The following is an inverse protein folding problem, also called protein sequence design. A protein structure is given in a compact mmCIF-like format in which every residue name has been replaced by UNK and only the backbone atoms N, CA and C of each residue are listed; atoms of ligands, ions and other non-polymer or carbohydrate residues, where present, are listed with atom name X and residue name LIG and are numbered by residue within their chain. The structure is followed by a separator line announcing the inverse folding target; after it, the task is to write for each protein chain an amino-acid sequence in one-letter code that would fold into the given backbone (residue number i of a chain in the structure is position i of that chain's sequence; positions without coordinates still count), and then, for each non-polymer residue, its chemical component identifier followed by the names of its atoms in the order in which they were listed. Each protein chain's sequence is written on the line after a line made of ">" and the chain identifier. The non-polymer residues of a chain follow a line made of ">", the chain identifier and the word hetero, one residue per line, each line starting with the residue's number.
data_IF_427826183722
#
_entry.id   IF_427826183722
#
_cell.length_a   1.000
_cell.length_b   1.000
_cell.length_c   1.000
_cell.angle_alpha   90.00
_cell.angle_beta   90.00
_cell.angle_gamma   90.00
#
_symmetry.space_group_name_H-M   'P 1'
#
loop_
_entity.id
_entity.type
_entity.pdbx_description
1 polymer ?
#
# COMPACT_ATOMS: atom_id res chain seq x y z
N UNK A 1 -33.07 81.17 -11.11
CA UNK A 1 -33.69 80.10 -11.76
C UNK A 1 -33.88 78.98 -10.37
N UNK A 2 -34.53 78.86 -9.93
CA UNK A 2 -35.35 77.75 -8.54
C UNK A 2 -33.96 76.61 -8.68
N UNK A 3 -33.76 76.58 -7.36
CA UNK A 3 -32.97 75.07 -7.32
C UNK A 3 -33.61 74.46 -6.55
N UNK A 4 -33.78 72.96 -7.77
CA UNK A 4 -34.57 71.89 -7.48
C UNK A 4 -34.52 70.85 -6.04
N UNK A 5 -35.05 70.90 -5.86
CA UNK A 5 -35.22 70.29 -4.21
C UNK A 5 -34.26 68.76 -4.38
N UNK A 6 -33.71 68.34 -3.30
CA UNK A 6 -32.55 67.54 -3.08
C UNK A 6 -32.92 66.30 -3.69
N UNK A 7 -34.25 65.84 -3.49
CA UNK A 7 -35.16 64.54 -3.67
C UNK A 7 -34.74 64.45 -5.20
N UNK A 8 -35.34 65.57 -5.96
CA UNK A 8 -35.48 66.03 -7.28
C UNK A 8 -33.85 66.08 -8.08
N UNK A 9 -32.61 66.14 -7.60
CA UNK A 9 -31.67 66.49 -8.07
C UNK A 9 -31.20 64.69 -8.12
N UNK A 10 -31.46 64.19 -6.96
CA UNK A 10 -31.26 62.78 -6.89
C UNK A 10 -32.17 61.65 -8.18
N UNK A 11 -33.30 61.92 -8.05
CA UNK A 11 -33.97 61.26 -9.40
C UNK A 11 -33.27 61.59 -10.65
N UNK A 12 -33.19 62.97 -10.93
CA UNK A 12 -32.58 63.57 -11.99
C UNK A 12 -31.07 62.54 -12.38
N UNK A 13 -30.34 62.73 -11.39
CA UNK A 13 -28.93 61.94 -11.23
C UNK A 13 -29.21 60.44 -11.92
N UNK A 14 -30.01 59.66 -11.47
CA UNK A 14 -30.54 58.24 -11.66
C UNK A 14 -31.24 58.37 -12.90
N UNK A 15 -32.23 59.12 -13.10
CA UNK A 15 -32.56 58.66 -14.44
C UNK A 15 -31.64 59.14 -15.50
N UNK A 16 -30.01 60.10 -15.64
CA UNK A 16 -29.94 60.24 -16.56
C UNK A 16 -28.69 59.04 -16.54
N UNK A 17 -28.16 58.41 -14.98
CA UNK A 17 -27.60 57.00 -15.48
C UNK A 17 -28.18 56.21 -15.79
N UNK A 18 -29.38 55.82 -15.97
CA UNK A 18 -30.38 54.79 -16.02
C UNK A 18 -30.14 54.62 -17.61
N UNK A 19 -30.52 55.95 -18.18
CA UNK A 19 -30.00 56.33 -19.84
C UNK A 19 -29.12 56.41 -20.08
N UNK A 20 -27.82 56.67 -19.67
CA UNK A 20 -26.92 56.08 -19.82
C UNK A 20 -26.49 54.47 -20.09
N UNK A 21 -26.73 53.65 -19.22
CA UNK A 21 -26.57 51.95 -18.62
C UNK A 21 -27.37 51.71 -20.22
N UNK A 22 -28.85 52.01 -20.33
CA UNK A 22 -29.39 51.61 -21.54
C UNK A 22 -28.91 52.04 -22.71
N UNK A 23 -28.13 52.88 -22.71
CA UNK A 23 -27.28 53.03 -24.31
C UNK A 23 -26.35 52.43 -24.42
N UNK A 24 -25.27 52.16 -22.93
CA UNK A 24 -24.33 50.99 -23.10
C UNK A 24 -24.95 49.66 -22.92
N UNK A 25 -25.81 49.59 -22.75
CA UNK A 25 -26.56 47.96 -22.91
C UNK A 25 -26.56 47.51 -24.33
N UNK A 26 -27.46 48.50 -25.01
CA UNK A 26 -27.29 48.28 -26.63
C UNK A 26 -25.79 48.27 -27.38
N UNK A 27 -25.26 49.08 -27.47
CA UNK A 27 -24.12 48.88 -27.35
C UNK A 27 -23.64 47.30 -28.15
N UNK A 28 -23.91 46.89 -26.21
CA UNK A 28 -22.89 45.70 -25.87
C UNK A 28 -24.09 44.95 -26.64
N UNK A 29 -25.22 44.90 -27.18
CA UNK A 29 -26.06 43.82 -27.55
C UNK A 29 -25.69 43.83 -28.81
N UNK A 30 -25.21 44.90 -30.01
CA UNK A 30 -24.72 45.18 -31.24
C UNK A 30 -23.20 44.23 -31.03
N UNK A 31 -22.90 44.80 -30.42
CA UNK A 31 -21.17 44.07 -30.35
C UNK A 31 -21.20 42.52 -30.23
N UNK A 32 -21.87 41.97 -29.35
CA UNK A 32 -22.94 40.96 -29.26
C UNK A 32 -22.91 39.76 -30.58
N UNK A 33 -23.83 40.54 -31.04
CA UNK A 33 -24.36 39.91 -32.48
C UNK A 33 -23.53 40.06 -34.26
N UNK A 34 -22.80 41.21 -33.45
CA UNK A 34 -21.86 41.26 -34.58
C UNK A 34 -20.44 40.08 -34.48
N UNK A 35 -20.12 39.89 -33.18
CA UNK A 35 -19.53 38.50 -32.49
C UNK A 35 -19.53 37.46 -32.69
N UNK A 36 -21.60 37.12 -33.05
CA UNK A 36 -21.84 36.17 -33.08
C UNK A 36 -22.04 35.45 -34.85
N UNK A 37 -22.15 36.40 -35.39
CA UNK A 37 -22.25 36.92 -37.14
C UNK A 37 -20.52 36.31 -37.96
N UNK A 38 -19.54 36.60 -36.72
CA UNK A 38 -18.44 36.21 -36.83
C UNK A 38 -18.10 34.89 -36.54
N UNK A 39 -18.32 34.45 -35.61
CA UNK A 39 -18.36 33.25 -34.99
C UNK A 39 -19.04 32.27 -36.22
N UNK A 40 -20.61 32.51 -36.52
CA UNK A 40 -21.11 31.62 -37.34
C UNK A 40 -20.17 31.59 -38.60
N UNK A 41 -19.02 32.41 -39.65
CA UNK A 41 -18.47 33.03 -40.76
C UNK A 41 -17.72 31.81 -40.13
N UNK A 42 -16.73 31.80 -39.44
CA UNK A 42 -15.69 30.93 -38.99
C UNK A 42 -15.70 29.50 -38.77
N UNK A 43 -17.14 29.02 -38.51
CA UNK A 43 -17.46 27.80 -38.37
C UNK A 43 -17.27 27.01 -39.43
N UNK A 44 -18.30 28.21 -40.45
CA UNK A 44 -18.54 27.66 -42.15
C UNK A 44 -17.12 27.57 -42.64
N UNK A 45 -16.33 28.21 -42.56
CA UNK A 45 -14.81 27.99 -43.18
C UNK A 45 -14.14 27.16 -42.66
N UNK A 46 -14.24 26.53 -41.02
CA UNK A 46 -13.62 25.14 -40.67
C UNK A 46 -13.68 23.83 -40.99
N UNK A 47 -15.22 23.91 -41.11
CA UNK A 47 -16.06 23.14 -41.84
C UNK A 47 -15.72 22.77 -43.30
N UNK A 48 -15.46 23.82 -44.25
CA UNK A 48 -14.88 23.55 -45.45
C UNK A 48 -13.71 22.90 -45.55
N UNK A 49 -12.49 23.70 -44.86
CA UNK A 49 -11.11 23.00 -44.51
C UNK A 49 -10.87 21.63 -43.83
N UNK A 50 -12.07 21.26 -42.50
CA UNK A 50 -12.59 20.00 -42.66
C UNK A 50 -12.80 18.89 -43.71
N UNK A 51 -13.28 19.31 -44.60
CA UNK A 51 -13.86 18.79 -45.78
C UNK A 51 -12.84 18.75 -46.83
N UNK A 52 -11.61 19.75 -47.00
CA UNK A 52 -10.28 19.78 -47.85
C UNK A 52 -9.30 19.03 -47.32
N UNK A 53 -9.46 18.89 -46.30
CA UNK A 53 -8.47 17.89 -45.62
C UNK A 53 -8.76 16.46 -45.76
N UNK A 54 -10.01 15.97 -45.05
CA UNK A 54 -10.47 15.04 -46.13
C UNK A 54 -10.16 14.54 -47.66
N UNK A 55 -10.94 15.13 -47.85
CA UNK A 55 -10.50 14.88 -49.88
C UNK A 55 -9.17 14.67 -49.90
N UNK A 56 -7.92 15.78 -48.97
CA UNK A 56 -6.54 14.95 -49.73
C UNK A 56 -6.49 14.24 -49.16
N UNK A 57 -6.80 13.64 -47.68
CA UNK A 57 -6.63 12.66 -47.08
C UNK A 57 -6.86 11.10 -48.23
N UNK A 58 -7.62 11.10 -48.75
CA UNK A 58 -8.47 10.63 -49.11
C UNK A 58 -7.63 10.07 -50.80
N UNK A 59 -7.01 11.34 -51.28
CA UNK A 59 -6.54 11.32 -52.56
C UNK A 59 -5.01 10.82 -52.03
N UNK A 60 -4.63 11.25 -50.74
CA UNK A 60 -3.56 10.69 -50.72
C UNK A 60 -2.83 9.12 -50.39
N UNK A 61 -4.93 8.32 -49.49
CA UNK A 61 -4.43 7.24 -49.91
C UNK A 61 -4.62 6.27 -51.21
N UNK A 62 -5.49 7.22 -51.55
CA UNK A 62 -5.68 6.53 -53.32
C UNK A 62 -3.95 6.31 -54.40
N UNK A 63 -3.36 7.68 -54.09
CA UNK A 63 -1.64 7.47 -54.52
C UNK A 63 -1.04 6.92 -53.61
N UNK A 64 -1.12 6.10 -52.50
CA UNK A 64 0.07 5.27 -51.69
C UNK A 64 -0.57 3.81 -52.26
N UNK A 65 -1.33 3.59 -52.60
CA UNK A 65 -2.05 2.49 -53.28
C UNK A 65 -1.33 2.71 -54.45
N UNK A 66 -1.11 3.36 -55.75
CA UNK A 66 -0.92 3.33 -56.73
C UNK A 66 0.72 3.55 -56.57
N UNK A 67 1.61 3.88 -55.65
CA UNK A 67 2.89 3.76 -55.56
C UNK A 67 3.41 2.64 -55.63
N UNK A 68 2.44 1.37 -54.99
CA UNK A 68 3.36 -0.12 -54.78
C UNK A 68 3.73 -0.96 -56.33
N UNK A 69 3.75 -0.22 -57.67
CA UNK A 69 3.33 -0.84 -58.95
C UNK A 69 4.98 -0.05 -59.28
N UNK A 70 5.79 1.31 -58.94
CA UNK A 70 6.85 1.53 -59.42
C UNK A 70 7.91 1.66 -59.17
N UNK A 71 9.11 0.76 -58.74
CA UNK A 71 10.31 1.35 -58.39
C UNK A 71 11.13 2.24 -60.01
N UNK A 72 10.80 3.39 -59.31
CA UNK A 72 12.89 3.50 -59.74
C UNK A 72 13.00 5.37 -59.66
N UNK A 73 14.68 4.95 -59.09
CA UNK A 73 15.60 6.47 -58.62
C UNK A 73 15.03 7.76 -58.53
N UNK A 74 14.86 8.29 -58.47
CA UNK A 74 15.06 9.73 -57.75
C UNK A 74 15.66 9.89 -56.53
N UNK A 75 16.98 10.02 -56.25
CA UNK A 75 17.73 10.97 -55.00
C UNK A 75 17.41 12.29 -54.24
N UNK A 76 15.13 12.04 -53.62
CA UNK A 76 15.33 13.87 -53.21
C UNK A 76 15.51 13.13 -51.75
N UNK A 77 16.16 13.90 -51.22
CA UNK A 77 16.66 14.12 -49.46
C UNK A 77 15.58 15.08 -48.77
N UNK A 78 14.47 14.05 -48.70
CA UNK A 78 13.61 14.30 -47.54
C UNK A 78 14.29 14.49 -46.29
N UNK A 79 14.36 16.06 -45.44
CA UNK A 79 14.57 15.55 -44.12
C UNK A 79 13.16 15.12 -43.35
N UNK A 80 13.15 13.97 -43.11
CA UNK A 80 11.61 13.15 -42.23
C UNK A 80 12.12 13.57 -40.45
N UNK A 81 11.41 14.50 -40.35
CA UNK A 81 11.36 15.02 -38.72
C UNK A 81 11.45 14.06 -38.02
N UNK A 82 12.37 13.29 -37.68
CA UNK A 82 12.37 12.41 -36.26
C UNK A 82 11.33 12.75 -35.66
N UNK A 83 10.58 12.28 -35.33
CA UNK A 83 10.00 12.18 -33.90
C UNK A 83 10.49 12.73 -32.45
N UNK A 84 10.21 13.76 -32.20
CA UNK A 84 11.45 13.91 -31.09
C UNK A 84 11.63 12.62 -30.19
N UNK A 85 12.77 11.81 -30.07
CA UNK A 85 13.31 10.66 -29.09
C UNK A 85 12.83 11.54 -27.53
N UNK A 86 11.92 10.77 -27.20
CA UNK A 86 11.14 11.37 -25.48
C UNK A 86 12.54 10.72 -24.65
N UNK A 87 13.09 11.65 -23.66
CA UNK A 87 14.26 11.97 -22.79
C UNK A 87 13.60 11.08 -21.72
N UNK A 88 12.25 10.90 -21.44
CA UNK A 88 12.02 10.76 -20.21
C UNK A 88 11.97 11.28 -18.90
N UNK A 89 11.70 12.96 -19.48
CA UNK A 89 11.71 13.82 -18.19
C UNK A 89 10.59 14.72 -18.70
N UNK A 90 9.77 15.31 -17.31
CA UNK A 90 8.54 16.04 -17.13
C UNK A 90 9.00 17.08 -17.03
N UNK A 91 8.49 18.41 -17.67
CA UNK A 91 8.49 19.50 -17.70
C UNK A 91 7.44 19.74 -16.67
N UNK A 92 7.27 20.81 -15.55
CA UNK A 92 5.99 21.91 -15.14
C UNK A 92 6.25 22.92 -14.95
N UNK A 93 5.46 24.06 -14.80
CA UNK A 93 5.80 25.56 -14.57
C UNK A 93 5.85 25.33 -12.94
N UNK A 94 6.80 26.09 -12.18
CA UNK A 94 7.20 26.89 -10.66
C UNK A 94 5.71 27.07 -10.50
N UNK A 95 4.37 27.31 -11.30
CA UNK A 95 3.46 28.06 -10.76
C UNK A 95 2.06 26.67 -10.22
N UNK A 96 2.82 25.62 -10.91
CA UNK A 96 1.76 24.36 -10.67
C UNK A 96 2.29 23.46 -9.94
N UNK A 97 3.23 23.42 -9.21
CA UNK A 97 3.62 22.63 -8.37
C UNK A 97 2.88 22.32 -7.21
N UNK A 98 2.45 23.17 -6.89
CA UNK A 98 1.25 23.30 -5.88
C UNK A 98 0.13 21.91 -6.46
N UNK A 99 -0.33 22.33 -7.62
CA UNK A 99 -1.16 21.42 -8.23
C UNK A 99 -0.78 20.04 -8.75
N UNK A 100 0.68 19.92 -8.90
CA UNK A 100 1.17 19.12 -9.37
C UNK A 100 1.02 18.17 -8.18
N UNK A 101 1.69 18.51 -6.77
CA UNK A 101 1.68 17.33 -5.54
C UNK A 101 0.27 17.17 -5.13
N UNK A 102 -0.54 18.48 -5.11
CA UNK A 102 -1.93 17.90 -4.97
C UNK A 102 -2.86 17.06 -5.64
N UNK A 103 -2.43 16.74 -6.76
CA UNK A 103 -3.11 16.05 -7.72
C UNK A 103 -2.58 14.66 -7.75
N UNK A 104 -1.44 14.59 -7.77
CA UNK A 104 -0.14 13.23 -7.73
C UNK A 104 -0.63 12.51 -6.33
N UNK A 105 -0.70 13.50 -5.17
CA UNK A 105 0.00 12.79 -4.08
C UNK A 105 -1.47 13.25 -2.85
N UNK A 106 -2.20 14.43 -3.16
CA UNK A 106 -3.46 14.99 -1.76
C UNK A 106 -4.36 13.97 -2.30
N UNK A 107 -4.75 14.23 -3.55
CA UNK A 107 -6.03 13.58 -4.14
C UNK A 107 -6.10 12.62 -5.16
N UNK A 108 -4.64 11.69 -4.98
CA UNK A 108 -4.45 10.44 -5.47
C UNK A 108 -5.46 9.48 -4.84
N UNK A 109 -6.19 8.69 -5.97
CA UNK A 109 -6.80 7.71 -4.79
C UNK A 109 -6.21 5.87 -5.56
N UNK A 110 -5.58 5.34 -4.54
CA UNK A 110 -4.85 3.78 -5.17
C UNK A 110 -5.32 3.21 -6.53
N UNK A 111 -7.05 3.28 -6.14
CA UNK A 111 -7.74 2.48 -7.72
C UNK A 111 -7.83 3.04 -8.79
N UNK A 112 -7.41 4.57 -8.71
CA UNK A 112 -7.51 5.23 -9.98
C UNK A 112 -6.58 5.07 -10.89
N UNK A 113 -5.09 4.43 -10.48
CA UNK A 113 -4.02 3.98 -10.95
C UNK A 113 -3.54 2.26 -10.78
N UNK A 114 -4.71 2.00 -10.48
CA UNK A 114 -4.54 0.30 -10.59
C UNK A 114 -4.77 -0.95 -11.97
N UNK A 115 -5.25 0.17 -12.75
CA UNK A 115 -5.26 -0.39 -14.50
C UNK A 115 -3.39 -0.04 -15.04
N UNK A 116 -2.95 0.75 -14.00
CA UNK A 116 -1.15 1.43 -15.12
C UNK A 116 -0.29 0.67 -14.27
N UNK A 117 0.68 0.96 -14.72
CA UNK A 117 2.36 0.56 -14.14
C UNK A 117 2.20 1.02 -12.27
N UNK A 118 2.26 -0.09 -12.11
CA UNK A 118 2.11 -0.13 -10.07
C UNK A 118 3.53 1.10 -10.06
N UNK A 119 3.17 1.86 -8.74
CA UNK A 119 3.98 2.57 -8.54
C UNK A 119 4.47 3.83 -9.37
N UNK A 120 3.34 4.03 -10.30
CA UNK A 120 3.57 5.05 -11.33
C UNK A 120 3.57 6.93 -10.79
N UNK A 121 3.40 7.09 -9.26
CA UNK A 121 3.60 8.39 -9.25
C UNK A 121 4.88 8.36 -8.63
N UNK A 122 5.36 7.45 -8.32
CA UNK A 122 6.88 7.46 -7.66
C UNK A 122 7.49 7.51 -9.22
N UNK A 123 7.45 7.30 -10.49
CA UNK A 123 8.00 7.67 -11.72
C UNK A 123 7.83 9.04 -12.62
N UNK A 124 6.53 9.26 -12.09
CA UNK A 124 6.26 11.18 -12.50
C UNK A 124 6.59 11.80 -11.45
N UNK A 125 7.21 11.67 -10.29
CA UNK A 125 7.56 12.33 -9.81
C UNK A 125 9.45 12.24 -9.79
N UNK A 126 9.71 11.36 -10.25
CA UNK A 126 11.52 11.14 -10.39
C UNK A 126 11.73 11.67 -11.89
N UNK A 127 10.92 11.77 -12.95
CA UNK A 127 11.30 12.26 -14.23
C UNK A 127 10.78 13.59 -13.90
N UNK A 128 9.96 14.47 -13.30
CA UNK A 128 9.81 15.73 -12.90
C UNK A 128 11.30 16.37 -12.26
N UNK A 129 11.84 15.35 -11.08
CA UNK A 129 12.89 15.76 -10.55
C UNK A 129 14.61 15.43 -11.86
N UNK A 130 14.05 14.48 -12.34
CA UNK A 130 15.22 14.08 -13.84
C UNK A 130 15.20 15.77 -14.47
N UNK A 131 14.22 16.48 -14.82
CA UNK A 131 14.05 17.60 -15.61
C UNK A 131 14.35 18.54 -15.02
N UNK A 132 14.50 18.86 -13.48
CA UNK A 132 14.92 19.86 -12.87
C UNK A 132 16.07 19.73 -12.30
N UNK A 133 16.85 18.37 -12.38
CA UNK A 133 18.44 18.40 -12.43
C UNK A 133 18.85 18.79 -14.08
N UNK A 134 18.21 18.53 -15.00
CA UNK A 134 18.48 19.00 -16.17
C UNK A 134 19.05 20.19 -16.93
N UNK A 135 18.10 20.87 -15.88
CA UNK A 135 18.04 22.46 -16.06
C UNK A 135 18.75 22.85 -14.68
N UNK A 136 19.83 22.05 -14.50
CA UNK A 136 20.19 22.52 -13.20
C UNK A 136 19.73 23.61 -12.62
N UNK A 137 18.15 23.27 -12.03
CA UNK A 137 17.55 24.19 -10.94
C UNK A 137 17.39 23.66 -9.75
N UNK A 138 18.69 24.09 -8.42
CA UNK A 138 18.90 23.35 -7.61
C UNK A 138 16.93 24.02 -6.63
N UNK A 139 16.73 24.99 -6.50
CA UNK A 139 15.68 25.14 -5.88
C UNK A 139 14.24 24.35 -6.17
N UNK A 140 14.06 24.02 -7.23
CA UNK A 140 12.86 23.69 -8.24
C UNK A 140 13.39 21.74 -7.57
N UNK A 141 14.27 21.44 -7.61
CA UNK A 141 14.36 20.11 -7.20
C UNK A 141 14.36 20.62 -5.80
N UNK A 142 14.79 20.84 -4.63
CA UNK A 142 14.90 20.96 -3.15
C UNK A 142 13.28 21.04 -2.74
N UNK A 143 12.17 22.07 -3.66
CA UNK A 143 11.49 22.27 -3.40
C UNK A 143 10.17 21.30 -3.67
N UNK A 144 10.14 20.57 -5.15
CA UNK A 144 9.56 19.30 -5.36
C UNK A 144 9.84 17.95 -4.27
N UNK A 145 11.13 18.29 -3.60
CA UNK A 145 11.33 16.22 -2.97
C UNK A 145 10.56 16.75 -1.60
N UNK A 146 10.97 18.43 -1.03
CA UNK A 146 10.11 18.78 0.03
C UNK A 146 8.33 18.74 0.31
N UNK A 147 8.14 18.90 -0.68
CA UNK A 147 6.33 19.14 -1.07
C UNK A 147 6.15 17.93 -0.98
N UNK A 148 6.80 17.35 -1.74
CA UNK A 148 6.35 15.72 -1.83
C UNK A 148 6.86 14.76 -0.45
N UNK A 149 8.01 14.93 0.09
CA UNK A 149 7.92 14.16 1.49
C UNK A 149 6.57 14.90 2.81
N UNK A 150 6.59 16.29 2.64
CA UNK A 150 5.37 16.72 3.55
C UNK A 150 4.12 16.56 2.73
N UNK A 151 3.80 16.49 1.64
CA UNK A 151 2.11 16.07 1.20
C UNK A 151 2.09 14.37 1.57
N UNK A 152 3.02 13.14 1.53
CA UNK A 152 2.96 11.82 1.85
C UNK A 152 2.77 12.02 3.35
N UNK A 153 3.52 12.92 4.15
CA UNK A 153 3.22 12.61 5.62
C UNK A 153 1.53 13.08 5.84
N UNK A 154 1.04 14.43 5.29
CA UNK A 154 -0.15 14.84 5.13
C UNK A 154 -1.18 13.91 4.92
N UNK A 155 -1.03 12.99 3.54
CA UNK A 155 -1.81 11.91 3.83
C UNK A 155 -1.73 10.84 4.64
N UNK A 156 -0.60 10.42 4.66
CA UNK A 156 -0.73 9.29 5.92
C UNK A 156 -1.17 9.56 7.43
N UNK A 157 -1.37 11.02 7.50
CA UNK A 157 -1.87 11.73 8.82
C UNK A 157 -3.43 11.46 9.17
N UNK A 158 -3.59 11.83 7.60
CA UNK A 158 -5.41 11.78 7.46
C UNK A 158 -5.72 10.92 7.51
N UNK A 159 -5.26 9.66 7.08
CA UNK A 159 -5.57 8.04 6.47
C UNK A 159 -5.16 7.41 7.30
N UNK A 160 -5.08 7.91 8.53
CA UNK A 160 -3.69 6.82 9.77
C UNK A 160 -4.60 5.77 9.72
N UNK A 161 -5.42 4.77 9.33
CA UNK A 161 -6.10 3.76 10.02
C UNK A 161 -6.63 2.85 9.19
N UNK A 162 -5.77 3.37 7.44
CA UNK A 162 -6.50 3.03 6.44
C UNK A 162 -5.02 1.99 5.91
N UNK A 163 -5.17 0.92 5.63
CA UNK A 163 -3.85 0.40 4.95
C UNK A 163 -3.60 0.15 3.69
N UNK A 164 -5.00 0.52 2.89
CA UNK A 164 -4.72 0.41 1.46
C UNK A 164 -3.95 1.96 0.71
N UNK A 165 -4.56 3.03 1.38
CA UNK A 165 -3.57 4.28 1.51
C UNK A 165 -2.12 4.01 2.08
N UNK A 166 -1.99 3.47 3.47
CA UNK A 166 -0.76 3.06 4.01
C UNK A 166 0.17 2.43 2.97
N UNK A 167 -0.11 1.15 2.13
CA UNK A 167 0.29 0.29 1.48
C UNK A 167 0.62 1.03 0.58
N UNK A 168 -0.39 1.95 -0.59
CA UNK A 168 -0.01 2.67 -1.62
C UNK A 168 1.10 3.50 -1.92
N UNK A 169 1.39 4.18 -0.25
CA UNK A 169 2.10 5.05 -0.39
C UNK A 169 3.65 4.72 0.01
N UNK A 170 3.71 3.16 0.99
CA UNK A 170 4.95 2.64 1.29
C UNK A 170 5.20 2.08 0.05
N UNK A 171 4.86 1.32 -0.80
CA UNK A 171 5.17 0.95 -2.19
C UNK A 171 5.47 2.26 -3.03
N UNK A 172 5.18 3.25 -2.96
CA UNK A 172 5.74 4.52 -4.13
C UNK A 172 6.67 5.53 -3.70
N UNK A 173 6.79 5.34 -2.02
CA UNK A 173 7.79 6.47 -1.56
C UNK A 173 9.23 5.45 -1.36
N UNK A 174 9.08 3.64 -1.63
CA UNK A 174 9.73 3.01 -1.58
C UNK A 174 10.62 3.20 -3.31
N UNK A 175 9.80 3.07 -4.27
CA UNK A 175 9.74 2.89 -5.61
C UNK A 175 10.26 4.47 -5.56
N UNK A 176 9.96 5.79 -5.57
CA UNK A 176 10.63 6.89 -5.42
C UNK A 176 12.16 6.54 -4.92
N UNK A 177 12.50 6.16 -3.66
CA UNK A 177 13.61 5.81 -3.05
C UNK A 177 14.61 5.02 -4.44
N UNK A 178 13.92 4.34 -4.51
CA UNK A 178 14.68 3.22 -5.67
C UNK A 178 15.06 3.60 -7.51
N UNK A 179 14.38 4.48 -7.34
CA UNK A 179 14.46 5.43 -8.53
C UNK A 179 15.90 6.53 -8.34
N UNK A 180 15.81 7.25 -7.25
CA UNK A 180 16.52 8.23 -6.84
C UNK A 180 18.20 7.63 -6.83
N UNK A 181 18.30 6.01 -6.11
CA UNK A 181 19.72 5.19 -5.80
C UNK A 181 19.82 4.79 -7.72
N UNK A 182 18.89 4.31 -8.47
CA UNK A 182 18.82 3.32 -9.62
C UNK A 182 19.38 4.10 -10.57
N UNK A 183 19.36 5.63 -10.89
CA UNK A 183 19.64 6.67 -11.51
C UNK A 183 20.29 7.97 -11.15
N UNK A 184 21.50 7.40 -9.71
CA UNK A 184 22.17 8.41 -8.81
C UNK A 184 23.69 8.73 -10.11
N UNK A 185 23.53 7.90 -10.80
CA UNK A 185 24.96 7.72 -11.48
C UNK A 185 26.17 6.77 -10.69
N UNK A 186 25.96 6.32 -9.78
CA UNK A 186 26.92 5.64 -8.67
C UNK A 186 26.69 4.28 -9.44
N UNK A 187 27.97 3.79 -9.57
CA UNK A 187 28.38 2.39 -10.59
C UNK A 187 27.93 1.04 -9.46
N UNK A 188 27.60 1.44 -8.56
CA UNK A 188 27.13 0.58 -7.36
C UNK A 188 25.30 -0.06 -7.95
N UNK A 189 25.26 1.14 -8.09
CA UNK A 189 23.50 0.68 -8.55
C UNK A 189 22.67 0.61 -9.68
N UNK A 190 24.13 1.14 -11.20
CA UNK A 190 23.73 1.06 -11.95
C UNK A 190 23.73 -0.76 -12.62
N UNK A 191 24.34 -1.63 -12.04
CA UNK A 191 25.02 -2.83 -12.22
C UNK A 191 23.73 -3.95 -13.33
N UNK A 192 22.57 -3.28 -12.68
CA UNK A 192 21.52 -3.52 -13.42
C UNK A 192 21.07 -3.17 -14.25
N UNK A 193 21.16 -2.11 -14.61
CA UNK A 193 20.41 -1.11 -15.68
C UNK A 193 20.95 -1.73 -17.15
N UNK A 194 20.09 -1.28 -17.79
CA UNK A 194 20.21 -1.12 -19.50
C UNK A 194 21.09 0.17 -19.69
N UNK A 195 21.78 -0.16 -20.92
CA UNK A 195 22.41 1.13 -21.66
C UNK A 195 21.76 2.74 -21.04
N UNK A 196 20.63 2.36 -22.17
CA UNK A 196 19.49 3.70 -22.06
C UNK A 196 18.90 3.85 -20.28
N UNK A 197 19.04 3.18 -19.37
CA UNK A 197 18.79 3.29 -18.07
C UNK A 197 20.00 4.42 -17.77
N UNK A 198 20.88 4.00 -17.91
CA UNK A 198 22.01 5.04 -17.97
C UNK A 198 22.67 5.93 -18.48
N UNK A 199 21.71 6.40 -19.74
CA UNK A 199 21.43 8.01 -20.32
C UNK A 199 20.61 8.54 -19.07
N UNK A 200 19.94 8.06 -18.76
CA UNK A 200 19.11 8.63 -17.37
C UNK A 200 19.30 9.08 -16.54
N UNK A 201 20.55 8.58 -15.88
CA UNK A 201 21.12 9.12 -15.09
C UNK A 201 20.88 10.63 -14.88
N UNK A 202 20.27 11.11 -13.64
CA UNK A 202 21.08 12.55 -12.58
C UNK A 202 22.41 13.17 -13.15
N UNK A 203 22.99 14.73 -13.54
CA UNK A 203 23.73 14.50 -14.09
C UNK A 203 24.64 15.87 -12.93
N UNK A 204 23.77 16.66 -12.33
CA UNK A 204 24.08 17.71 -11.45
C UNK A 204 24.09 18.02 -9.76
N UNK A 205 22.91 16.88 -9.72
CA UNK A 205 22.87 16.67 -8.13
C UNK A 205 23.20 15.79 -7.66
N UNK A 206 23.80 15.72 -6.50
CA UNK A 206 23.79 14.04 -5.64
C UNK A 206 22.51 14.14 -4.55
N UNK A 207 21.69 13.30 -4.56
CA UNK A 207 20.33 13.63 -3.76
C UNK A 207 20.70 13.03 -2.54
N UNK A 208 22.03 12.46 -1.92
CA UNK A 208 22.24 11.25 -0.72
C UNK A 208 21.37 12.07 0.40
N UNK A 209 21.14 12.71 0.91
CA UNK A 209 20.59 13.38 1.77
C UNK A 209 19.14 13.31 1.47
N UNK A 210 18.87 13.42 0.59
CA UNK A 210 17.34 13.27 0.55
C UNK A 210 16.78 11.59 -0.03
N UNK A 211 17.99 10.72 -0.09
CA UNK A 211 17.61 9.09 -0.39
C UNK A 211 17.45 8.82 1.12
N UNK A 212 18.32 9.75 2.50
CA UNK A 212 18.34 8.99 3.62
C UNK A 212 16.93 9.55 4.22
N UNK A 213 16.84 10.89 3.86
CA UNK A 213 15.32 11.50 4.35
C UNK A 213 13.81 10.22 3.68
N UNK A 214 14.25 9.88 2.59
CA UNK A 214 13.08 9.08 2.16
C UNK A 214 13.22 7.33 2.85
N UNK A 215 14.19 6.96 2.93
CA UNK A 215 14.55 5.91 3.99
C UNK A 215 13.65 5.97 5.16
N UNK A 216 14.34 6.79 5.95
CA UNK A 216 13.61 7.37 7.20
C UNK A 216 11.75 7.89 7.24
N UNK A 217 11.24 8.16 6.38
CA UNK A 217 10.26 8.45 5.86
C UNK A 217 9.79 6.91 5.43
N UNK A 218 10.27 5.86 4.81
CA UNK A 218 9.72 4.50 4.06
C UNK A 218 9.54 3.52 5.71
N UNK A 219 10.78 3.75 6.50
CA UNK A 219 10.25 3.11 7.97
C UNK A 219 8.87 3.61 8.68
N UNK A 220 8.85 5.02 8.63
CA UNK A 220 7.94 5.43 9.40
C UNK A 220 6.29 4.94 8.54
N UNK A 221 6.14 4.91 7.27
CA UNK A 221 4.71 4.15 6.94
C UNK A 221 4.59 3.07 6.72
N UNK A 222 5.89 2.15 6.94
CA UNK A 222 5.89 0.77 7.47
C UNK A 222 5.54 0.35 8.49
N UNK A 223 6.35 0.97 9.86
CA UNK A 223 5.86 1.11 11.03
C UNK A 223 4.12 1.17 11.52
N UNK A 224 3.76 2.11 10.73
CA UNK A 224 1.98 3.31 10.55
C UNK A 224 1.79 1.68 9.57
N UNK A 225 1.89 1.00 8.57
CA UNK A 225 1.31 -0.19 7.90
C UNK A 225 0.62 -1.40 9.17
N UNK A 226 2.02 -1.85 9.65
CA UNK A 226 2.23 -2.50 10.60
C UNK A 226 0.87 -2.35 11.69
N UNK A 227 0.98 -1.16 12.52
CA UNK A 227 0.50 -0.48 13.35
C UNK A 227 -1.16 -0.78 13.25
N UNK A 228 -1.69 -0.34 11.87
CA UNK A 228 -3.22 -0.48 11.05
C UNK A 228 -3.30 -2.09 10.34
N UNK A 229 -2.64 -2.80 10.00
CA UNK A 229 -2.52 -4.05 10.28
C UNK A 229 -2.95 -4.85 11.34
N UNK A 230 -1.99 -4.89 12.28
CA UNK A 230 -1.85 -5.56 13.84
C UNK A 230 -3.86 -4.57 14.10
N UNK A 231 -4.32 -3.74 14.10
CA UNK A 231 -5.65 -3.07 14.51
C UNK A 231 -6.82 -3.89 14.48
N UNK A 232 -6.80 -4.30 12.62
CA UNK A 232 -7.51 -4.79 12.13
C UNK A 232 -7.70 -6.51 12.74
N UNK A 233 -6.21 -6.65 12.84
CA UNK A 233 -6.21 -8.38 13.24
C UNK A 233 -6.73 -8.56 14.70
N UNK A 234 -6.33 -7.58 15.33
CA UNK A 234 -6.69 -8.34 16.96
C UNK A 234 -7.93 -8.68 17.47
N UNK A 235 -9.27 -7.92 16.90
CA UNK A 235 -10.16 -8.60 17.60
C UNK A 235 -10.45 -10.06 16.73
N UNK A 236 -9.87 -9.95 15.38
CA UNK A 236 -9.74 -12.22 15.16
C UNK A 236 -8.82 -13.01 15.53
N UNK A 237 -8.03 -12.64 16.09
CA UNK A 237 -7.06 -13.72 16.47
C UNK A 237 -7.29 -14.67 17.25
N UNK A 238 -8.15 -13.69 18.64
CA UNK A 238 -8.56 -14.93 19.77
C UNK A 238 -9.60 -15.45 19.20
N UNK A 239 -10.43 -15.07 18.72
CA UNK A 239 -11.85 -15.92 18.67
C UNK A 239 -11.11 -16.43 17.44
N UNK A 240 -10.49 -16.25 16.18
CA UNK A 240 -10.40 -17.48 15.21
C UNK A 240 -9.21 -18.84 15.86
N UNK A 241 -8.46 -18.11 16.29
CA UNK A 241 -7.15 -19.37 17.05
C UNK A 241 -7.73 -19.87 18.15
N UNK A 242 -8.01 -19.56 18.98
CA UNK A 242 -8.62 -20.31 20.32
C UNK A 242 -10.23 -20.71 20.35
N UNK A 243 -10.94 -19.86 20.43
CA UNK A 243 -12.52 -19.83 20.63
C UNK A 243 -13.38 -20.35 19.64
N UNK A 244 -12.98 -20.29 18.49
CA UNK A 244 -13.80 -21.23 17.23
C UNK A 244 -13.50 -22.29 17.00
N UNK A 245 -14.21 -23.42 17.06
CA UNK A 245 -14.25 -24.85 17.00
C UNK A 245 -14.34 -24.94 15.70
N UNK A 246 -12.72 -25.22 14.97
CA UNK A 246 -12.49 -25.44 13.50
C UNK A 246 -13.14 -26.96 13.40
N UNK A 247 -12.46 -27.95 14.19
CA UNK A 247 -12.33 -29.13 14.02
C UNK A 247 -14.47 -29.67 14.84
N UNK A 248 -14.99 -30.20 13.76
CA UNK A 248 -16.27 -30.90 14.12
C UNK A 248 -17.00 -31.63 15.17
N UNK A 249 -15.58 -32.53 14.91
CA UNK A 249 -15.47 -33.96 15.59
C UNK A 249 -15.23 -33.25 17.29
N UNK A 250 -14.49 -32.42 17.60
CA UNK A 250 -13.90 -31.78 18.82
C UNK A 250 -15.12 -31.29 19.60
N UNK A 251 -16.26 -30.77 18.66
CA UNK A 251 -17.52 -30.01 19.39
C UNK A 251 -18.21 -30.55 20.49
N UNK A 252 -18.05 -32.32 21.15
CA UNK A 252 -18.89 -32.80 22.14
C UNK A 252 -18.10 -33.10 23.36
N UNK A 253 -16.74 -32.62 23.14
CA UNK A 253 -15.52 -32.66 24.48
C UNK A 253 -15.85 -31.13 24.89
N UNK A 254 -17.02 -30.80 25.42
CA UNK A 254 -17.22 -29.82 26.10
C UNK A 254 -16.71 -30.12 27.75
N UNK A 255 -15.71 -28.99 29.31
CA UNK A 255 -16.24 -29.76 30.10
C UNK A 255 -17.35 -29.74 30.89
N UNK A 256 -17.78 -30.52 31.71
CA UNK A 256 -18.65 -31.16 32.51
C UNK A 256 -19.67 -29.80 32.80
N UNK A 257 -20.52 -29.30 31.97
CA UNK A 257 -21.31 -27.94 32.96
C UNK A 257 -21.85 -26.49 31.53
N UNK A 258 -21.05 -26.91 30.64
CA UNK A 258 -21.04 -25.41 29.49
C UNK A 258 -21.96 -26.55 28.67
N UNK A 259 -23.64 -26.41 29.04
CA UNK A 259 -24.61 -26.79 28.03
C UNK A 259 -25.09 -25.80 27.19
N UNK A 260 -24.01 -24.96 26.58
CA UNK A 260 -24.54 -23.87 25.14
C UNK A 260 -25.20 -24.38 24.43
N UNK A 261 -26.35 -23.77 23.50
CA UNK A 261 -27.68 -24.03 22.86
C UNK A 261 -26.80 -24.23 21.86
N UNK A 262 -26.42 -25.17 20.62
CA UNK A 262 -26.20 -24.74 19.41
C UNK A 262 -27.50 -23.99 18.50
N UNK A 263 -26.20 -23.00 18.26
CA UNK A 263 -26.44 -21.74 17.36
C UNK A 263 -25.80 -22.15 16.00
N UNK A 264 -26.82 -23.40 15.30
CA UNK A 264 -26.27 -23.16 13.60
C UNK A 264 -26.72 -21.78 13.38
N UNK A 265 -26.16 -20.90 12.47
CA UNK A 265 -26.52 -20.16 11.55
C UNK A 265 -25.62 -19.00 11.32
N UNK A 266 -25.30 -19.76 9.27
CA UNK A 266 -24.49 -19.19 8.77
C UNK A 266 -25.74 -17.09 8.76
N UNK A 267 -24.33 -16.50 9.23
CA UNK A 267 -25.30 -14.88 8.27
C UNK A 267 -23.72 -14.09 8.25
N UNK A 268 -23.89 -13.60 7.27
CA UNK A 268 -23.10 -12.00 6.46
C UNK A 268 -23.81 -11.54 6.78
N UNK A 269 -23.42 -10.30 8.25
CA UNK A 269 -23.72 -9.45 8.73
C UNK A 269 -23.46 -8.69 10.04
N UNK A 270 -22.70 -8.07 10.78
CA UNK A 270 -22.40 -7.29 11.77
C UNK A 270 -22.98 -7.10 13.15
N UNK A 271 -22.45 -8.70 13.94
CA UNK A 271 -22.97 -8.85 15.19
C UNK A 271 -21.88 -9.81 15.49
N UNK A 272 -21.73 -10.27 17.02
CA UNK A 272 -20.75 -10.66 17.34
C UNK A 272 -21.05 -12.63 17.25
N UNK A 273 -20.92 -13.19 15.93
CA UNK A 273 -20.49 -14.42 15.99
C UNK A 273 -18.95 -13.90 15.69
N UNK A 274 -18.17 -14.92 16.49
CA UNK A 274 -16.79 -14.61 16.20
C UNK A 274 -16.54 -14.81 15.03
N UNK A 275 -15.15 -14.36 14.75
CA UNK A 275 -14.17 -14.31 13.81
C UNK A 275 -14.16 -16.04 13.52
N UNK A 276 -13.37 -16.58 12.33
CA UNK A 276 -13.41 -17.69 11.86
C UNK A 276 -11.69 -17.57 11.76
N UNK A 277 -10.45 -19.02 12.10
CA UNK A 277 -9.60 -18.96 10.82
C UNK A 277 -9.90 -18.64 9.62
N UNK A 278 -11.13 -18.71 8.61
CA UNK A 278 -10.69 -19.01 7.24
C UNK A 278 -10.94 -17.37 7.31
N UNK A 279 -11.79 -16.57 8.12
CA UNK A 279 -12.13 -14.86 7.72
C UNK A 279 -10.44 -14.32 8.13
N UNK A 280 -9.54 -14.76 9.36
CA UNK A 280 -8.12 -14.46 9.35
C UNK A 280 -7.46 -14.55 8.47
N UNK A 281 -7.52 -15.62 7.83
CA UNK A 281 -6.62 -16.31 6.50
C UNK A 281 -7.37 -15.58 5.26
N UNK A 282 -8.40 -14.97 4.98
CA UNK A 282 -8.87 -14.16 4.10
C UNK A 282 -8.48 -12.56 4.46
N UNK A 283 -8.26 -12.65 5.61
CA UNK A 283 -7.83 -11.28 5.88
C UNK A 283 -6.10 -11.01 5.38
N UNK A 284 -5.42 -11.49 5.70
CA UNK A 284 -4.05 -12.01 5.55
C UNK A 284 -3.93 -11.88 3.79
N UNK A 285 -4.90 -12.76 3.10
CA UNK A 285 -5.13 -12.67 2.23
C UNK A 285 -5.23 -11.72 0.99
N UNK A 286 -5.89 -10.83 1.71
CA UNK A 286 -5.98 -9.14 1.21
C UNK A 286 -5.10 -8.29 1.22
N UNK A 287 -4.48 -8.64 2.74
CA UNK A 287 -3.17 -7.73 2.88
C UNK A 287 -2.10 -8.03 1.51
N UNK A 288 -1.75 -9.13 2.32
CA UNK A 288 -1.15 -9.77 0.45
C UNK A 288 -1.44 -9.19 -0.53
N UNK A 289 -2.61 -9.31 -1.08
CA UNK A 289 -2.94 -8.91 -2.75
C UNK A 289 -2.96 -7.10 -2.70
N UNK A 290 -3.40 -6.61 -1.26
CA UNK A 290 -2.98 -5.10 -2.06
C UNK A 290 -1.94 -4.45 -1.96
N UNK A 291 -1.14 -5.29 -1.04
CA UNK A 291 0.63 -4.95 -1.20
C UNK A 291 0.95 -4.96 -2.69
N UNK A 292 0.75 -6.36 -3.16
CA UNK A 292 1.03 -6.85 -4.80
C UNK A 292 0.77 -5.99 -5.84
N UNK A 293 -0.88 -5.58 -5.78
CA UNK A 293 -1.23 -4.83 -6.45
C UNK A 293 -0.91 -3.06 -6.55
N UNK A 294 -0.12 -2.69 -5.39
CA UNK A 294 0.53 -1.64 -5.49
C UNK A 294 2.24 -1.65 -5.34
N UNK A 295 2.41 -3.15 -6.41
CA UNK A 295 3.98 -3.23 -6.40
C UNK A 295 4.57 -2.79 -5.34
N UNK A 296 4.51 -3.29 -4.08
CA UNK A 296 5.19 -3.29 -3.02
C UNK A 296 6.76 -4.26 -3.31
N UNK A 297 7.71 -4.17 -3.06
CA UNK A 297 8.51 -4.71 -3.13
C UNK A 297 8.59 -6.01 -2.60
N UNK A 298 8.60 -7.26 -3.16
CA UNK A 298 8.24 -8.56 -2.38
C UNK A 298 9.21 -8.56 -1.02
N UNK A 299 10.28 -8.39 -1.14
CA UNK A 299 11.11 -8.51 0.31
C UNK A 299 10.58 -7.89 1.21
N UNK A 300 9.78 -6.62 1.19
CA UNK A 300 9.28 -6.02 2.18
C UNK A 300 7.86 -6.38 2.41
N UNK A 301 7.08 -6.92 1.56
CA UNK A 301 6.08 -7.47 1.89
C UNK A 301 6.19 -8.61 2.44
N UNK A 302 6.94 -9.23 2.23
CA UNK A 302 7.38 -10.43 3.30
C UNK A 302 7.96 -9.98 4.72
N UNK A 303 8.85 -9.62 4.69
CA UNK A 303 8.84 -8.70 6.17
C UNK A 303 7.39 -8.31 7.24
N UNK A 304 6.28 -7.28 6.05
CA UNK A 304 5.18 -7.30 6.16
C UNK A 304 4.34 -8.63 6.95
N UNK A 305 4.68 -9.73 6.29
CA UNK A 305 3.59 -10.91 6.49
C UNK A 305 4.43 -11.81 7.62
N UNK A 306 5.89 -11.65 8.02
CA UNK A 306 6.54 -12.26 9.29
C UNK A 306 6.10 -11.35 10.39
N UNK A 307 5.99 -10.17 10.41
CA UNK A 307 5.42 -9.34 11.59
C UNK A 307 3.79 -9.61 11.73
N UNK A 308 3.11 -9.81 10.84
CA UNK A 308 1.95 -10.50 10.97
C UNK A 308 1.80 -11.93 11.90
N UNK A 309 2.46 -12.83 11.30
CA UNK A 309 2.73 -13.81 12.03
C UNK A 309 2.73 -13.70 13.73
N UNK A 310 4.21 -13.01 13.83
CA UNK A 310 4.38 -12.93 15.25
C UNK A 310 3.15 -12.17 15.89
N UNK A 311 2.43 -11.48 15.35
CA UNK A 311 1.02 -10.66 16.23
C UNK A 311 -0.26 -11.46 16.65
N UNK A 312 0.18 -12.67 15.81
CA UNK A 312 -0.67 -13.90 15.63
C UNK A 312 -0.46 -15.02 16.78
N UNK A 313 1.04 -15.12 16.68
CA UNK A 313 1.50 -15.79 18.21
C UNK A 313 1.49 -15.04 19.49
N UNK A 314 1.77 -13.88 19.09
CA UNK A 314 1.87 -13.04 20.73
C UNK A 314 0.78 -13.09 21.33
N UNK A 315 -0.48 -12.83 20.24
CA UNK A 315 -1.70 -12.36 21.18
C UNK A 315 -2.12 -13.81 20.94
N UNK A 316 -2.13 -14.88 20.22
CA UNK A 316 -2.83 -16.12 20.87
C UNK A 316 -1.84 -16.82 21.99
N UNK A 317 -0.68 -16.51 21.94
CA UNK A 317 -0.17 -17.25 23.54
C UNK A 317 -0.35 -16.08 24.57
N UNK A 318 -0.23 -15.55 24.58
CA UNK A 318 -0.90 -14.04 25.87
C UNK A 318 -2.26 -14.53 26.19
N UNK A 319 -3.48 -14.85 25.55
CA UNK A 319 -4.47 -15.11 25.98
C UNK A 319 -4.46 -16.60 26.28
N UNK A 320 -3.39 -17.74 25.92
CA UNK A 320 -3.35 -19.15 26.40
C UNK A 320 -3.05 -18.42 27.97
N UNK A 321 -1.68 -17.62 28.05
CA UNK A 321 -1.22 -17.85 29.67
C UNK A 321 -2.19 -17.27 30.40
N UNK A 322 -3.13 -16.48 29.63
CA UNK A 322 -4.21 -15.81 30.97
C UNK A 322 -5.24 -16.13 31.02
N UNK A 323 -5.87 -16.80 30.39
CA UNK A 323 -7.03 -17.98 30.72
C UNK A 323 -7.20 -19.60 30.52
N UNK A 324 -8.07 -19.85 31.74
CA UNK A 324 -7.97 -21.17 32.49
C UNK A 324 -8.74 -22.09 31.26
N UNK A 325 -9.96 -21.24 30.83
CA UNK A 325 -10.98 -22.30 30.09
C UNK A 325 -10.39 -22.72 28.32
N UNK A 326 -8.98 -21.79 28.14
CA UNK A 326 -8.23 -22.49 27.02
C UNK A 326 -7.35 -23.63 26.88
N UNK A 327 -7.33 -23.70 28.45
CA UNK A 327 -5.63 -24.54 28.48
C UNK A 327 -6.21 -26.51 28.57
N UNK A 328 -6.85 -27.10 27.49
CA UNK A 328 -7.50 -27.86 27.08
C UNK A 328 -6.24 -28.91 26.15
N UNK A 329 -6.64 -30.12 26.26
CA UNK A 329 -5.70 -31.13 24.99
C UNK A 329 -6.95 -30.82 23.88
N UNK A 330 -8.07 -30.54 23.89
CA UNK A 330 -8.98 -30.19 22.32
C UNK A 330 -8.51 -28.94 21.93
N UNK A 331 -7.94 -27.70 23.22
CA UNK A 331 -7.69 -26.35 22.46
C UNK A 331 -6.51 -26.68 21.64
N UNK A 332 -5.18 -27.80 22.31
CA UNK A 332 -4.22 -28.15 21.64
C UNK A 332 -4.34 -28.66 20.57
N UNK A 333 -5.40 -29.49 20.10
CA UNK A 333 -5.09 -29.73 18.41
C UNK A 333 -6.36 -28.88 17.48
N UNK A 334 -6.71 -28.02 18.51
CA UNK A 334 -7.40 -26.90 17.30
C UNK A 334 -6.49 -25.78 17.21
N UNK A 335 -5.39 -25.49 18.22
CA UNK A 335 -4.62 -24.62 18.00
C UNK A 335 -3.37 -25.37 16.40
N UNK A 336 -2.89 -26.45 16.96
CA UNK A 336 -2.36 -27.69 15.92
C UNK A 336 -2.90 -27.52 14.89
N UNK A 337 -4.35 -27.30 14.67
CA UNK A 337 -5.01 -27.42 13.13
C UNK A 337 -5.08 -26.02 12.54
N UNK A 338 -5.45 -25.53 13.40
CA UNK A 338 -5.32 -23.77 12.90
C UNK A 338 -3.62 -22.78 12.32
N UNK A 339 -2.63 -23.52 13.02
CA UNK A 339 -1.19 -23.28 12.59
C UNK A 339 -0.91 -24.39 11.43
N UNK A 340 -1.55 -25.58 11.26
CA UNK A 340 -0.97 -26.36 9.44
C UNK A 340 -1.57 -25.58 8.64
N UNK A 341 -2.63 -24.78 9.01
CA UNK A 341 -3.86 -23.65 7.84
C UNK A 341 -3.14 -22.39 7.69
N UNK A 342 -2.31 -22.02 8.67
CA UNK A 342 -1.42 -21.08 8.33
C UNK A 342 -0.04 -21.13 7.76
N UNK A 343 0.27 -22.48 8.05
CA UNK A 343 1.60 -22.29 7.33
C UNK A 343 1.47 -23.42 5.70
N UNK A 344 0.40 -23.67 5.67
CA UNK A 344 -0.31 -24.23 4.09
C UNK A 344 -0.42 -22.74 3.41
N UNK A 345 -1.16 -21.59 3.99
CA UNK A 345 -1.03 -20.54 3.65
C UNK A 345 0.49 -20.04 3.15
N UNK A 346 0.59 -19.78 3.80
CA UNK A 346 2.32 -19.56 3.70
C UNK A 346 2.62 -20.05 2.31
N UNK A 347 2.62 -21.67 2.47
CA UNK A 347 3.52 -22.26 1.23
C UNK A 347 2.96 -21.98 0.06
N UNK A 348 0.95 -22.12 -0.42
CA UNK A 348 0.57 -21.46 -1.35
C UNK A 348 0.86 -20.30 -2.19
N UNK A 349 1.42 -19.04 -1.19
CA UNK A 349 2.13 -17.76 -1.45
C UNK A 349 3.20 -17.88 -1.86
N UNK A 350 3.99 -18.81 -1.77
CA UNK A 350 5.61 -18.80 -2.09
C UNK A 350 6.27 -18.30 -0.56
N UNK A 351 5.91 -18.06 0.76
CA UNK A 351 6.54 -17.38 1.26
C UNK A 351 7.27 -18.14 2.50
N UNK A 352 7.80 -19.40 2.18
CA UNK A 352 8.19 -20.29 3.12
C UNK A 352 9.56 -19.83 3.41
N UNK A 353 10.22 -18.74 3.09
CA UNK A 353 11.81 -18.13 3.11
C UNK A 353 11.64 -16.87 4.08
N UNK A 354 10.76 -16.45 4.57
CA UNK A 354 10.19 -15.23 5.85
C UNK A 354 10.67 -15.08 6.69
N UNK A 355 10.68 -16.74 7.08
CA UNK A 355 10.65 -16.55 8.57
C UNK A 355 9.39 -16.59 8.83
N UNK A 356 8.19 -16.45 8.56
CA UNK A 356 7.15 -16.09 9.04
C UNK A 356 6.50 -17.49 10.64
N UNK A 357 7.23 -18.96 9.72
CA UNK A 357 6.72 -19.79 10.59
C UNK A 357 7.98 -19.86 11.83
N UNK A 358 8.63 -19.45 11.97
CA UNK A 358 9.74 -19.63 13.12
C UNK A 358 9.26 -18.98 14.19
N UNK A 359 8.25 -17.75 13.57
CA UNK A 359 7.55 -16.32 14.53
C UNK A 359 6.87 -17.66 15.03
N UNK A 360 6.39 -18.73 14.97
CA UNK A 360 4.93 -19.15 15.29
C UNK A 360 5.46 -20.14 16.58
N UNK A 361 6.80 -20.52 16.55
CA UNK A 361 7.42 -21.46 17.37
C UNK A 361 6.71 -21.60 18.66
N UNK A 362 7.08 -20.27 19.56
CA UNK A 362 6.65 -20.52 20.49
C UNK A 362 5.24 -20.73 21.19
N UNK A 363 3.71 -20.83 20.13
CA UNK A 363 2.65 -21.33 20.04
C UNK A 363 2.78 -22.55 19.26
N UNK A 364 3.31 -23.08 18.71
CA UNK A 364 3.64 -24.58 18.13
C UNK A 364 3.73 -25.12 19.32
N UNK A 365 5.18 -25.05 20.14
CA UNK A 365 5.14 -25.40 21.22
C UNK A 365 4.21 -26.17 22.40
N UNK A 366 3.72 -24.86 22.57
CA UNK A 366 2.36 -24.54 23.79
C UNK A 366 1.19 -25.36 22.80
N UNK A 367 0.87 -25.47 21.89
CA UNK A 367 0.07 -26.30 21.65
C UNK A 367 0.40 -28.21 21.48
N UNK A 368 1.30 -28.23 21.41
CA UNK A 368 2.47 -29.36 21.73
C UNK A 368 2.26 -30.08 23.49
N UNK A 369 2.43 -28.91 23.88
CA UNK A 369 2.71 -29.28 25.74
C UNK A 369 1.38 -29.33 26.45
N UNK A 370 0.14 -28.71 25.27
CA UNK A 370 -1.21 -29.34 25.72
C UNK A 370 -1.53 -30.36 25.58
N UNK A 371 -1.02 -30.97 24.59
CA UNK A 371 -1.19 -32.59 24.17
C UNK A 371 -0.90 -33.73 24.50
N UNK A 372 0.81 -33.59 25.23
CA UNK A 372 1.74 -34.47 26.02
C UNK A 372 0.92 -34.97 27.15
N UNK A 373 1.77 -36.00 27.52
CA UNK A 373 1.57 -36.75 28.71
C UNK A 373 2.36 -35.82 29.68
N UNK A 374 2.19 -36.02 31.05
CA UNK A 374 2.10 -35.24 31.82
C UNK A 374 2.20 -35.76 33.36
N UNK A 375 2.91 -36.73 33.66
CA UNK A 375 2.65 -38.05 34.40
C UNK A 375 4.22 -38.43 34.95
N UNK A 376 4.96 -39.06 33.83
CA UNK A 376 6.22 -39.32 34.96
C UNK A 376 7.41 -38.54 34.35
N UNK A 377 8.70 -39.14 34.96
CA UNK A 377 9.94 -38.21 34.97
C UNK A 377 10.19 -38.45 33.43
N UNK A 378 10.06 -39.30 32.32
CA UNK A 378 10.23 -39.28 31.21
C UNK A 378 9.43 -38.18 30.43
N UNK A 379 8.57 -38.24 30.97
CA UNK A 379 7.48 -37.13 30.33
C UNK A 379 8.15 -35.58 30.57
N UNK A 380 8.15 -35.29 31.63
CA UNK A 380 8.78 -34.11 32.07
C UNK A 380 10.59 -33.79 31.45
N UNK A 381 11.28 -34.74 31.23
CA UNK A 381 12.27 -34.99 30.64
C UNK A 381 11.93 -34.48 28.90
N UNK A 382 10.88 -35.01 27.98
CA UNK A 382 10.30 -35.07 27.10
C UNK A 382 9.72 -33.34 27.12
N UNK A 383 9.02 -33.19 27.65
CA UNK A 383 8.73 -31.29 27.57
C UNK A 383 9.62 -30.72 27.49
N UNK A 384 10.82 -30.68 29.10
CA UNK A 384 11.95 -29.86 28.82
C UNK A 384 12.97 -29.68 26.98
N UNK A 385 12.76 -30.98 26.58
CA UNK A 385 13.71 -30.88 25.66
C UNK A 385 12.83 -30.47 24.23
N UNK A 386 11.55 -30.94 24.11
CA UNK A 386 10.46 -30.36 23.28
C UNK A 386 10.40 -29.00 22.96
N UNK A 387 9.95 -28.06 24.48
CA UNK A 387 9.62 -26.59 24.40
C UNK A 387 10.88 -25.63 24.80
N UNK A 388 11.64 -25.57 23.72
CA UNK A 388 13.25 -24.43 23.01
C UNK A 388 12.81 -23.29 23.77
N UNK A 389 11.91 -22.98 22.47
CA UNK A 389 11.09 -21.57 22.51
C UNK A 389 10.36 -20.76 22.85
N UNK A 390 9.80 -21.15 24.19
CA UNK A 390 9.09 -21.27 25.78
C UNK A 390 9.79 -20.91 26.84
N UNK A 391 9.51 -20.12 27.60
CA UNK A 391 10.35 -20.13 28.84
C UNK A 391 10.12 -20.93 29.97
N UNK A 392 10.30 -21.02 31.11
CA UNK A 392 10.41 -22.22 32.14
C UNK A 392 8.86 -21.24 32.64
N UNK A 393 8.62 -19.73 32.76
CA UNK A 393 7.34 -19.38 33.56
C UNK A 393 6.56 -19.56 32.73
N UNK A 394 6.60 -19.78 31.41
CA UNK A 394 5.71 -20.45 30.37
C UNK A 394 5.33 -21.34 30.54
N UNK A 395 6.35 -21.97 30.42
CA UNK A 395 5.78 -23.78 30.31
C UNK A 395 5.19 -23.96 32.11
N UNK A 396 5.58 -23.48 33.65
CA UNK A 396 4.91 -23.72 34.53
C UNK A 396 3.74 -22.97 34.09
N UNK A 397 3.09 -22.17 33.83
CA UNK A 397 2.06 -21.44 33.61
C UNK A 397 0.83 -22.36 33.04
N UNK A 398 1.05 -22.80 31.87
CA UNK A 398 0.48 -23.16 30.79
C UNK A 398 -0.07 -25.26 31.61
N UNK A 399 1.11 -25.38 32.49
CA UNK A 399 0.72 -26.58 33.03
C UNK A 399 -0.33 -26.39 34.57
N UNK A 400 -0.13 -25.36 35.18
CA UNK A 400 -1.24 -25.34 36.10
C UNK A 400 -2.65 -24.49 35.65
N UNK A 401 -2.77 -23.96 33.88
CA UNK A 401 -3.42 -23.63 33.65
C UNK A 401 -4.65 -24.85 33.26
N UNK A 402 -3.69 -25.81 33.01
CA UNK A 402 -4.26 -26.99 32.23
C UNK A 402 -5.35 -27.80 32.94
N UNK A 403 -6.62 -28.21 32.16
CA UNK A 403 -8.07 -28.26 32.77
C UNK A 403 -7.90 -29.43 31.85
N UNK A 404 -8.39 -30.74 32.92
CA UNK A 404 -9.03 -31.84 32.03
C UNK A 404 -9.94 -31.53 31.76
N UNK A 405 -10.47 -32.63 30.36
CA UNK A 405 -12.16 -32.47 29.52
C UNK A 405 -12.47 -33.71 30.34
N UNK A 406 -11.74 -35.17 30.34
CA UNK A 406 -12.47 -36.63 30.36
C UNK A 406 -12.02 -36.96 31.52
N UNK A 407 -12.57 -37.91 32.03
CA UNK A 407 -12.27 -38.76 33.30
C UNK A 407 -10.93 -39.29 33.23
N UNK A 408 -10.33 -39.60 32.02
CA UNK A 408 -8.72 -40.31 31.43
C UNK A 408 -7.61 -39.34 31.59
N UNK A 409 -8.34 -38.31 31.74
CA UNK A 409 -7.29 -37.17 32.32
C UNK A 409 -7.30 -36.65 33.49
N UNK A 410 -5.81 -36.32 33.97
CA UNK A 410 -5.73 -36.23 35.27
C UNK A 410 -4.92 -34.58 35.60
N UNK A 411 -5.57 -33.51 36.33
CA UNK A 411 -4.80 -32.71 36.82
C UNK A 411 -3.43 -32.62 37.06
N UNK A 412 -2.15 -31.75 36.36
CA UNK A 412 -1.05 -32.01 36.38
C UNK A 412 -1.09 -31.47 38.07
N UNK A 413 -0.11 -32.38 38.31
CA UNK A 413 0.47 -32.47 39.98
C UNK A 413 1.54 -31.72 40.08
N UNK A 414 1.26 -30.86 41.42
CA UNK A 414 2.72 -29.58 41.75
C UNK A 414 3.81 -30.26 41.79
N UNK A 415 3.97 -31.96 42.14
CA UNK A 415 5.39 -32.66 41.94
C UNK A 415 5.69 -32.91 40.83
N UNK A 416 4.86 -33.10 39.64
CA UNK A 416 5.40 -32.83 38.67
C UNK A 416 5.59 -31.73 38.21
N UNK A 417 5.32 -30.62 38.21
CA UNK A 417 5.27 -29.22 37.80
C UNK A 417 6.57 -29.00 38.75
N UNK A 418 6.97 -29.44 39.84
CA UNK A 418 8.54 -28.92 40.54
C UNK A 418 9.79 -29.84 39.65
N UNK A 419 9.38 -30.93 39.12
CA UNK A 419 10.60 -31.81 38.87
C UNK A 419 10.85 -30.60 37.27
N UNK A 420 9.65 -30.38 36.50
CA UNK A 420 10.10 -29.42 35.41
C UNK A 420 10.92 -28.37 35.96
N UNK A 421 10.34 -27.53 36.73
CA UNK A 421 10.72 -26.27 37.13
C UNK A 421 12.50 -27.14 37.38
N UNK A 422 12.35 -27.55 38.35
CA UNK A 422 14.26 -28.31 38.42
C UNK A 422 15.19 -28.72 37.10
N UNK A 423 14.72 -29.47 36.34
CA UNK A 423 14.99 -29.35 34.99
C UNK A 423 15.93 -28.63 34.61
N UNK A 424 14.83 -27.21 34.21
CA UNK A 424 15.03 -25.91 33.45
C UNK A 424 15.63 -25.25 34.34
N UNK A 425 15.89 -25.08 35.51
CA UNK A 425 17.02 -24.35 36.53
C UNK A 425 18.07 -23.69 35.99
N UNK A 426 19.13 -24.52 34.79
CA UNK A 426 19.69 -24.34 34.71
C UNK A 426 19.85 -23.35 33.24
N UNK A 427 18.60 -23.61 32.70
CA UNK A 427 18.20 -22.65 31.48
C UNK A 427 18.14 -21.10 32.37
N UNK A 428 19.08 -19.95 31.23
CA UNK A 428 19.26 -19.05 31.37
C UNK A 428 18.18 -18.06 31.11
N UNK A 429 16.67 -18.06 31.17
CA UNK A 429 15.76 -18.02 30.14
C UNK A 429 15.27 -16.29 30.97
N UNK A 430 14.58 -15.38 29.93
CA UNK A 430 13.87 -14.20 30.52
C UNK A 430 13.04 -14.69 31.10
N UNK A 431 12.94 -13.30 32.35
CA UNK A 431 11.71 -13.64 33.49
C UNK A 431 10.29 -14.03 33.20
N UNK A 432 9.96 -13.16 31.53
CA UNK A 432 8.96 -12.67 31.22
C UNK A 432 7.86 -13.69 30.98
N UNK A 433 6.76 -13.52 31.32
CA UNK A 433 5.77 -14.17 31.11
C UNK A 433 4.78 -13.89 29.63
N UNK A 434 4.76 -12.67 29.70
CA UNK A 434 3.84 -12.30 28.34
C UNK A 434 4.90 -11.83 27.24
N UNK A 435 4.62 -12.36 25.99
CA UNK A 435 5.26 -11.54 25.00
C UNK A 435 4.54 -10.75 24.72
N UNK A 436 5.91 -9.58 24.04
CA UNK A 436 5.40 -8.33 24.00
C UNK A 436 4.92 -8.09 22.23
N UNK A 437 3.63 -7.99 22.61
CA UNK A 437 2.58 -7.29 21.36
C UNK A 437 2.88 -5.96 20.79
N UNK A 438 3.91 -5.48 21.06
CA UNK A 438 4.01 -4.46 20.58
C UNK A 438 5.60 -4.10 19.76
N UNK A 439 6.20 -5.49 19.54
CA UNK A 439 7.30 -5.28 19.20
C UNK A 439 7.48 -5.85 17.88
N UNK A 440 8.40 -4.64 17.14
CA UNK A 440 8.70 -4.86 15.79
C UNK A 440 9.81 -5.40 15.01
N UNK A 441 9.70 -5.92 14.40
CA UNK A 441 11.41 -6.68 13.56
C UNK A 441 11.72 -5.24 13.13
N UNK A 442 13.57 -4.53 12.92
CA UNK A 442 13.59 -3.84 12.18
C UNK A 442 13.58 -3.70 10.66
N UNK A 443 13.12 -3.17 10.36
CA UNK A 443 12.50 -3.51 8.70
C UNK A 443 14.30 -3.08 7.71
N UNK A 444 14.03 -3.83 6.73
CA UNK A 444 15.35 -3.75 5.70
C UNK A 444 14.50 -3.13 4.26
N UNK A 445 14.67 -2.12 3.44
CA UNK A 445 14.80 -1.77 2.55
C UNK A 445 15.91 -2.13 1.20
N UNK A 446 16.24 -3.08 0.96
CA UNK A 446 17.06 -3.77 -0.07
C UNK A 446 16.93 -3.06 -0.94
N UNK A 447 17.94 -2.58 -2.16
CA UNK A 447 17.78 -2.38 -3.63
C UNK A 447 17.48 -2.91 -4.53
N UNK A 448 16.07 -2.33 -4.85
CA UNK A 448 15.64 -3.21 -6.08
C UNK A 448 15.44 -1.82 -7.43
N UNK A 449 16.40 -2.40 -8.37
CA UNK A 449 16.28 -1.77 -9.66
C UNK A 449 15.19 -2.15 -10.62
N UNK A 450 14.12 -0.98 -11.21
CA UNK A 450 13.39 -1.21 -12.15
C UNK A 450 13.75 -1.71 -13.58
N UNK A 451 13.09 -2.53 -14.24
CA UNK A 451 12.91 -2.65 -15.29
C UNK A 451 12.17 -1.57 -16.24
N UNK A 452 11.62 -0.92 -15.95
CA UNK A 452 10.93 0.28 -16.75
C UNK A 452 11.95 1.23 -17.39
N UNK A 453 11.17 1.43 -18.58
CA UNK A 453 11.56 2.45 -19.51
C UNK A 453 10.87 3.66 -19.53
N UNK A 454 11.80 4.77 -18.94
CA UNK A 454 11.01 6.06 -18.55
C UNK A 454 10.63 6.82 -20.02
N UNK A 455 11.31 6.42 -20.99
CA UNK A 455 11.06 6.79 -22.39
C UNK A 455 9.86 6.41 -22.73
N UNK A 456 9.63 5.06 -22.27
CA UNK A 456 7.63 4.93 -22.92
C UNK A 456 6.77 4.70 -21.73
N UNK A 457 7.04 5.25 -20.60
CA UNK A 457 5.93 5.53 -19.78
C UNK A 457 5.02 6.21 -20.30
N UNK A 458 3.77 5.95 -20.32
CA UNK A 458 2.03 6.50 -20.85
C UNK A 458 1.92 7.15 -19.43
N UNK A 459 1.82 8.33 -19.28
CA UNK A 459 0.60 9.25 -18.14
C UNK A 459 -0.63 8.71 -18.78
N UNK A 460 -1.99 8.44 -18.26
CA UNK A 460 -3.09 8.69 -18.15
C UNK A 460 -4.22 9.74 -18.18
N UNK A 461 -4.91 10.27 -19.13
CA UNK A 461 -5.72 11.44 -19.20
C UNK A 461 -6.44 11.28 -17.98
N UNK A 462 -7.21 10.09 -17.12
CA UNK A 462 -7.45 10.29 -15.90
C UNK A 462 -7.03 11.00 -14.53
N UNK A 463 -5.83 11.17 -14.61
CA UNK A 463 -4.68 11.54 -13.79
C UNK A 463 -4.96 13.32 -14.03
N UNK A 464 -5.27 13.76 -14.68
CA UNK A 464 -5.55 15.06 -15.25
C UNK A 464 -4.34 16.11 -14.92
N UNK A 465 -3.07 15.34 -15.56
CA UNK A 465 -1.83 15.77 -15.59
C UNK A 465 -1.82 16.43 -16.74
N UNK A 466 -2.23 17.14 -17.83
CA UNK A 466 -2.07 17.62 -19.29
C UNK A 466 -1.57 19.04 -18.98
N UNK A 467 -1.15 19.60 -17.92
CA UNK A 467 0.01 20.80 -17.95
C UNK A 467 1.41 19.75 -17.29
N UNK A 468 1.48 18.38 -17.49
CA UNK A 468 3.04 17.94 -17.24
C UNK A 468 3.62 18.10 -19.09
N UNK A 469 4.36 18.22 -19.56
CA UNK A 469 5.01 18.59 -20.82
C UNK A 469 5.82 16.84 -20.95
N UNK A 470 6.29 16.43 -22.17
CA UNK A 470 7.20 15.18 -21.98
C UNK A 470 8.33 15.82 -23.27
N UNK A 471 9.73 15.73 -22.33
CA UNK A 471 10.51 16.46 -22.77
C UNK A 471 11.56 15.05 -24.12
#
# INVERSE_FOLDING_TARGET
>A
MLALPPEAQVEYSVQQEITRLTNENLDLKELVEKLEKNERKLKKQLRIYMKKVQELEVAQAAAAQASRARHELTRQVTVQRKEKDFEGMLEYCKEDEALLVKTLITDMKPQSVSATVPCLPAYILFMCIRHADYINDDQKVHSLLTSTINSVKKVLKKHNDDFETTSFWLANTSRLLHCLKQYSGDEAFMTQNTAKQNEHCLKNFDLAEYRQVLSDLSIQIYQQLIRVAEGIMQPMIVSAMLESESIPSLAGVKPMGYRNRSSSMDCDGGGPGGYTLEALIRQLGQFHSTMGSHGLDPEIAQQVIRQLFYCINAVSLNNLLLRKDVCSWSTGMQLRYNISQLEEWIRGKNLQQTGAVTTMEPLIQAAQLLQVKKKTSQDAEAICSMCTALSMQQIVKILNLYTPLNEFEERVTVSFIRNIQGQLQERNDTPQLLVDTKHTFPVLFPYTPSALSLETLHIPACLNLDFLNRV
#
